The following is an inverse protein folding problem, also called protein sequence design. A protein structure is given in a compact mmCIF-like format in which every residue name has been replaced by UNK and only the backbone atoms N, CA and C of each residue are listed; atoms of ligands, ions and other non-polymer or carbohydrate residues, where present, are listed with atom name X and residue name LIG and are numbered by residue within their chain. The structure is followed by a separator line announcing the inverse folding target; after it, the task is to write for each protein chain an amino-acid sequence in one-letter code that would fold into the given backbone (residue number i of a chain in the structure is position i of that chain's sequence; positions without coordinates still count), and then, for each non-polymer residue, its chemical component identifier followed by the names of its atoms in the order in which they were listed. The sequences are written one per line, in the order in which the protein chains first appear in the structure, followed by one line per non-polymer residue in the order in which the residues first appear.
data_IF_996723548855
#
_entry.id   IF_996723548855
#
_cell.length_a   1.000
_cell.length_b   1.000
_cell.length_c   1.000
_cell.angle_alpha   90.00
_cell.angle_beta   90.00
_cell.angle_gamma   90.00
#
_symmetry.space_group_name_H-M   'P 1'
#
loop_
_entity.id
_entity.type
_entity.pdbx_description
1 polymer ?
#
# COMPACT_ATOMS: atom_id res chain seq x y z
N UNK A 1 17.60 19.93 -15.28
CA UNK A 1 17.52 19.01 -14.02
C UNK A 1 16.02 18.49 -14.09
N UNK A 2 14.95 19.12 -14.51
CA UNK A 2 13.92 17.77 -14.57
C UNK A 2 13.83 16.91 -15.58
N UNK A 3 14.92 16.72 -16.22
CA UNK A 3 14.76 15.68 -17.73
C UNK A 3 15.51 14.35 -16.79
N UNK A 4 16.83 14.84 -16.17
CA UNK A 4 17.57 13.74 -15.45
C UNK A 4 16.99 13.30 -14.20
N UNK A 5 16.02 13.69 -13.80
CA UNK A 5 14.89 13.13 -12.04
C UNK A 5 13.81 12.20 -13.17
N UNK A 6 13.61 12.86 -13.88
CA UNK A 6 12.91 12.23 -15.03
C UNK A 6 13.03 10.65 -15.49
N UNK A 7 14.10 10.67 -16.08
CA UNK A 7 15.36 9.38 -16.65
C UNK A 7 15.24 8.80 -15.16
N UNK A 8 16.04 9.26 -14.21
CA UNK A 8 16.50 8.24 -12.75
C UNK A 8 15.29 7.65 -12.01
N UNK A 9 13.77 8.40 -12.12
CA UNK A 9 12.93 7.96 -12.22
C UNK A 9 12.05 6.80 -12.80
N UNK A 10 12.25 7.10 -14.11
CA UNK A 10 12.30 5.55 -15.01
C UNK A 10 12.74 4.22 -14.89
N UNK A 11 14.08 4.99 -14.78
CA UNK A 11 15.23 3.39 -14.27
C UNK A 11 14.65 2.75 -13.62
N UNK A 12 14.31 3.49 -12.32
CA UNK A 12 14.00 3.14 -10.75
C UNK A 12 12.60 2.10 -10.78
N UNK A 13 11.14 2.05 -11.64
CA UNK A 13 10.53 2.07 -11.78
C UNK A 13 10.38 0.79 -13.07
N UNK A 14 10.79 0.93 -14.03
CA UNK A 14 11.43 -0.36 -14.97
C UNK A 14 12.10 -1.66 -14.37
N UNK A 15 13.10 -1.22 -13.11
CA UNK A 15 14.10 -1.99 -12.33
C UNK A 15 12.97 -3.04 -11.33
N UNK A 16 11.89 -2.27 -10.86
CA UNK A 16 10.88 -2.75 -10.00
C UNK A 16 10.19 -3.50 -10.89
N UNK A 17 9.46 -3.24 -11.60
CA UNK A 17 8.74 -3.64 -12.78
C UNK A 17 9.77 -5.36 -13.20
N UNK A 18 10.55 -5.07 -13.79
CA UNK A 18 11.26 -6.33 -13.90
C UNK A 18 11.52 -7.36 -13.16
N UNK A 19 11.76 -6.82 -11.62
CA UNK A 19 12.37 -7.68 -10.70
C UNK A 19 11.01 -8.65 -10.60
N UNK A 20 9.24 -7.44 -10.28
CA UNK A 20 8.22 -8.38 -10.02
C UNK A 20 8.38 -9.31 -11.54
N UNK A 21 8.58 -8.96 -12.62
CA UNK A 21 8.31 -9.93 -13.74
C UNK A 21 9.16 -10.84 -13.39
N UNK A 22 10.33 -11.30 -13.20
CA UNK A 22 11.41 -12.02 -12.94
C UNK A 22 11.31 -13.27 -11.75
N UNK A 23 11.05 -12.36 -10.71
CA UNK A 23 10.94 -12.87 -9.30
C UNK A 23 9.31 -13.68 -8.82
N UNK A 24 8.74 -12.83 -8.97
CA UNK A 24 7.07 -12.66 -9.22
C UNK A 24 6.29 -13.79 -9.94
N UNK A 25 5.40 -14.20 -9.63
CA UNK A 25 4.69 -15.40 -9.83
C UNK A 25 3.02 -15.34 -9.97
N UNK A 26 2.45 -15.36 -11.02
CA UNK A 26 1.14 -15.03 -11.29
C UNK A 26 0.35 -15.95 -11.39
N UNK A 27 -0.57 -16.65 -10.37
CA UNK A 27 -1.15 -18.08 -10.42
C UNK A 27 -2.44 -17.51 -11.20
N UNK A 28 -2.71 -16.62 -11.53
CA UNK A 28 -4.21 -16.14 -12.39
C UNK A 28 -4.71 -15.30 -12.22
N UNK A 29 -5.81 -14.98 -12.21
CA UNK A 29 -6.20 -13.62 -12.58
C UNK A 29 -6.27 -12.52 -11.74
N UNK A 30 -6.05 -13.29 -10.31
CA UNK A 30 -5.95 -12.18 -9.15
C UNK A 30 -5.32 -12.49 -8.81
N UNK A 31 -4.37 -13.78 -8.27
CA UNK A 31 -3.10 -13.48 -7.23
C UNK A 31 -1.89 -13.78 -7.86
N UNK A 32 -1.04 -12.73 -7.27
CA UNK A 32 0.51 -12.50 -7.77
C UNK A 32 1.24 -12.78 -6.40
N UNK A 33 2.11 -14.03 -6.28
CA UNK A 33 2.40 -14.23 -5.48
C UNK A 33 4.41 -13.40 -5.52
N UNK A 34 4.72 -12.86 -4.52
CA UNK A 34 6.07 -11.99 -4.39
C UNK A 34 6.73 -12.46 -3.10
N UNK A 35 7.14 -13.81 -2.69
CA UNK A 35 7.13 -14.16 -1.56
C UNK A 35 8.70 -13.98 -1.21
N UNK A 36 9.56 -14.21 -2.28
CA UNK A 36 10.54 -14.68 -2.53
C UNK A 36 11.74 -13.35 -1.98
N UNK A 37 10.79 -12.02 -2.24
CA UNK A 37 11.42 -10.49 -1.69
C UNK A 37 10.38 -9.37 -1.07
N UNK A 38 9.28 -10.02 -0.78
CA UNK A 38 8.57 -8.79 -0.26
C UNK A 38 8.05 -9.19 1.25
N UNK A 39 7.29 -10.65 0.91
CA UNK A 39 6.63 -10.84 2.11
C UNK A 39 6.65 -12.10 2.90
N UNK A 40 7.60 -13.19 2.40
CA UNK A 40 8.62 -13.78 3.04
C UNK A 40 9.89 -14.46 3.02
N UNK A 41 10.73 -13.90 2.18
CA UNK A 41 12.00 -13.63 1.65
C UNK A 41 11.81 -12.12 2.06
N UNK A 42 12.74 -11.10 2.57
CA UNK A 42 12.49 -9.84 2.55
C UNK A 42 13.94 -9.43 1.56
N UNK A 43 14.04 -8.75 0.40
CA UNK A 43 15.35 -7.62 -0.01
C UNK A 43 15.28 -6.56 0.62
N UNK A 44 16.53 -6.71 1.33
CA UNK A 44 16.91 -5.25 1.80
C UNK A 44 16.99 -4.41 1.19
N UNK A 45 17.48 -4.43 0.38
CA UNK A 45 18.26 -3.27 -0.45
C UNK A 45 17.18 -2.89 -1.78
N UNK A 46 16.10 -3.99 -2.17
CA UNK A 46 14.89 -3.67 -2.89
C UNK A 46 14.16 -3.26 -2.06
N UNK A 47 13.78 -3.38 -0.80
CA UNK A 47 13.17 -2.36 0.00
C UNK A 47 13.56 -1.04 0.57
N UNK A 48 15.04 -0.63 0.27
CA UNK A 48 15.75 0.44 0.77
C UNK A 48 15.25 1.38 -0.55
N UNK A 49 15.53 0.61 -1.82
CA UNK A 49 14.90 1.69 -2.98
C UNK A 49 13.69 2.50 -3.12
N UNK A 50 12.76 1.44 -2.61
CA UNK A 50 11.43 1.33 -2.42
C UNK A 50 11.30 2.76 -1.56
N UNK A 51 11.51 2.64 -0.34
CA UNK A 51 11.25 3.49 0.69
C UNK A 51 11.80 4.42 0.55
N UNK A 52 12.92 4.74 -0.22
CA UNK A 52 13.89 6.13 -1.01
C UNK A 52 12.24 6.45 -1.85
N UNK A 53 12.26 5.73 -2.64
CA UNK A 53 11.44 6.36 -3.66
C UNK A 53 9.70 7.19 -2.43
N UNK A 54 9.10 6.28 -2.02
CA UNK A 54 8.04 7.06 -1.38
C UNK A 54 8.49 8.63 -0.87
N UNK A 55 9.38 8.30 -0.03
CA UNK A 55 9.90 9.17 0.87
C UNK A 55 10.19 10.43 -0.13
N UNK A 56 10.95 10.21 -1.34
CA UNK A 56 11.02 11.47 -2.20
C UNK A 56 9.72 11.85 -2.85
N UNK A 57 8.87 11.17 -2.86
CA UNK A 57 7.58 11.58 -3.47
C UNK A 57 6.69 12.39 -2.63
N UNK A 58 6.54 11.92 -1.33
CA UNK A 58 6.05 12.34 -0.31
C UNK A 58 6.77 13.47 0.67
N UNK A 59 8.25 13.75 0.13
CA UNK A 59 8.93 15.05 0.94
C UNK A 59 8.28 16.05 1.48
N UNK A 60 7.36 16.74 0.16
CA UNK A 60 7.12 18.62 0.47
C UNK A 60 5.50 18.15 1.28
N UNK A 61 5.09 16.82 1.62
CA UNK A 61 3.66 17.06 2.28
C UNK A 61 3.91 16.72 3.71
N UNK A 62 4.85 17.47 4.51
CA UNK A 62 5.38 17.87 5.59
C UNK A 62 4.67 16.57 6.49
N UNK A 63 4.78 15.24 6.18
CA UNK A 63 4.69 14.08 6.95
C UNK A 63 5.22 13.75 8.42
N UNK A 64 4.91 13.13 9.34
CA UNK A 64 4.94 13.52 10.81
C UNK A 64 5.11 11.72 10.83
N UNK A 65 4.41 10.91 10.46
CA UNK A 65 3.84 9.73 10.59
C UNK A 65 3.53 9.35 9.41
N UNK A 66 4.95 7.74 9.63
CA UNK A 66 4.61 6.73 8.53
C UNK A 66 3.72 5.57 9.02
N UNK A 67 2.44 5.29 8.44
CA UNK A 67 1.91 4.15 8.86
C UNK A 67 1.49 2.79 8.13
N UNK A 68 1.51 2.06 8.73
CA UNK A 68 1.20 0.09 7.60
C UNK A 68 0.36 -0.54 8.21
N UNK A 69 -0.47 -1.46 7.92
CA UNK A 69 -0.82 -2.41 8.00
C UNK A 69 0.08 -3.88 8.39
N UNK A 70 0.14 -4.42 9.27
CA UNK A 70 0.46 -6.04 9.53
C UNK A 70 -0.26 -6.95 8.54
N UNK A 71 1.10 -7.47 7.71
CA UNK A 71 2.16 -7.73 7.91
C UNK A 71 3.41 -7.37 7.11
N UNK A 72 2.86 -7.51 5.99
CA UNK A 72 3.70 -7.22 4.73
C UNK A 72 4.34 -5.77 3.89
N UNK A 73 3.85 -4.84 4.47
CA UNK A 73 4.06 -3.44 4.36
C UNK A 73 4.50 -2.66 5.50
N UNK A 74 5.47 -3.22 6.34
CA UNK A 74 6.44 -3.13 7.53
C UNK A 74 7.43 -2.69 7.20
N UNK A 75 7.96 -3.87 5.94
CA UNK A 75 9.46 -3.38 5.64
C UNK A 75 9.33 -2.13 4.80
N UNK A 76 8.68 -2.13 3.28
CA UNK A 76 8.83 -0.84 2.60
C UNK A 76 8.27 0.81 3.60
N UNK A 77 7.47 0.51 4.99
CA UNK A 77 6.69 1.69 5.61
C UNK A 77 8.61 1.93 6.57
N UNK A 78 9.14 0.72 7.05
CA UNK A 78 10.01 1.16 7.71
C UNK A 78 10.72 1.94 7.21
N UNK A 79 11.27 1.51 5.57
CA UNK A 79 12.42 1.95 5.09
C UNK A 79 11.84 3.81 4.38
N UNK A 80 10.60 3.91 4.12
CA UNK A 80 10.24 5.02 4.35
C UNK A 80 10.38 6.42 5.70
N UNK A 81 9.73 5.61 6.59
CA UNK A 81 9.72 6.12 7.46
C UNK A 81 11.21 6.85 7.84
N UNK A 82 12.34 5.75 7.93
CA UNK A 82 13.64 6.16 7.79
C UNK A 82 14.31 7.30 6.76
N UNK A 83 13.79 7.15 5.51
CA UNK A 83 14.09 8.53 5.03
C UNK A 83 13.14 9.36 4.73
N UNK A 84 12.32 9.83 5.62
CA UNK A 84 11.60 11.34 6.38
C UNK A 84 11.59 10.90 7.35
N UNK A 85 12.45 11.08 8.28
CA UNK A 85 13.05 11.12 9.47
C UNK A 85 12.03 11.17 10.38
N UNK A 86 11.09 10.17 10.50
CA UNK A 86 9.43 10.13 11.09
C UNK A 86 9.35 8.86 11.99
N UNK A 87 8.39 8.83 12.80
CA UNK A 87 8.16 6.97 13.51
C UNK A 87 7.63 6.51 12.12
N UNK A 88 7.50 5.12 12.47
CA UNK A 88 6.47 4.42 11.93
C UNK A 88 5.62 3.89 13.19
N UNK A 89 4.10 3.32 12.39
CA UNK A 89 3.04 3.25 13.70
C UNK A 89 2.27 2.07 12.57
N UNK A 90 2.57 1.05 13.11
CA UNK A 90 1.91 -0.83 12.55
C UNK A 90 0.26 -0.60 13.49
N UNK A 91 -0.48 -0.47 12.56
CA UNK A 91 -2.29 -0.93 12.76
C UNK A 91 -1.83 -2.50 12.54
N UNK A 92 -2.54 -2.70 13.66
CA UNK A 92 -2.72 -4.23 14.51
C UNK A 92 -3.51 -5.11 13.77
N UNK A 93 -4.12 -6.40 13.30
CA UNK A 93 -5.09 -6.97 12.52
C UNK A 93 -5.26 -7.86 13.92
N UNK A 94 -6.31 -7.19 15.31
CA UNK A 94 -6.81 -8.18 16.12
C UNK A 94 -8.28 -8.84 15.99
N UNK A 95 -7.87 -10.15 16.71
CA UNK A 95 -9.01 -11.51 16.39
C UNK A 95 -9.99 -11.30 18.13
N UNK A 96 -9.00 -10.18 19.15
CA UNK A 96 -9.38 -10.74 20.54
C UNK A 96 -9.84 -9.56 21.25
N UNK A 97 -10.79 -9.26 22.16
CA UNK A 97 -11.20 -8.33 22.88
C UNK A 97 -10.55 -7.76 23.80
N UNK A 98 -9.35 -8.46 24.54
CA UNK A 98 -8.49 -8.02 25.22
C UNK A 98 -7.45 -7.07 25.01
N UNK A 99 -8.01 -5.67 24.99
CA UNK A 99 -6.88 -4.28 24.88
C UNK A 99 -6.89 -3.64 26.01
N UNK A 100 -6.08 -3.82 26.67
CA UNK A 100 -5.93 -2.66 28.05
C UNK A 100 -5.39 -1.82 27.01
N UNK A 101 -6.19 -0.77 27.15
CA UNK A 101 -5.82 0.77 26.57
C UNK A 101 -6.92 1.40 25.74
N UNK A 102 -6.71 2.99 25.66
CA UNK A 102 -7.29 3.75 24.36
C UNK A 102 -7.64 3.24 23.06
N UNK A 103 -7.90 2.55 22.79
CA UNK A 103 -8.11 2.36 21.18
C UNK A 103 -9.06 3.29 20.18
N UNK A 104 -8.63 3.34 18.74
CA UNK A 104 -9.64 3.36 17.46
C UNK A 104 -9.48 1.66 17.03
N UNK A 105 -10.93 1.65 16.47
CA UNK A 105 -11.04 0.26 16.26
C UNK A 105 -12.25 0.30 14.50
N UNK A 106 -11.53 -0.79 13.93
CA UNK A 106 -12.57 -0.92 12.59
C UNK A 106 -12.81 -1.92 12.11
N UNK A 107 -13.76 -2.52 11.75
CA UNK A 107 -13.72 -3.77 11.01
C UNK A 107 -13.87 -3.55 9.63
N UNK A 108 -12.57 -4.57 8.92
CA UNK A 108 -11.93 -4.41 7.41
C UNK A 108 -12.77 -6.19 7.51
N UNK A 109 -13.31 -6.15 5.99
CA UNK A 109 -13.67 -7.38 5.39
C UNK A 109 -12.67 -7.93 4.29
N UNK A 110 -11.77 -8.80 4.66
CA UNK A 110 -11.39 -9.54 3.39
C UNK A 110 -12.20 -9.91 2.31
N UNK A 111 -12.36 -9.55 1.54
CA UNK A 111 -13.08 -10.73 0.07
C UNK A 111 -12.72 -11.44 -0.33
N UNK A 112 -11.03 -11.79 -0.40
CA UNK A 112 -9.79 -12.15 -1.52
C UNK A 112 -10.16 -13.69 -0.30
N UNK A 113 -10.20 -13.80 1.44
CA UNK A 113 -10.04 -14.86 2.17
C UNK A 113 -11.42 -14.96 2.80
N UNK A 114 -12.34 -14.23 2.60
CA UNK A 114 -14.17 -14.60 3.17
C UNK A 114 -13.64 -14.07 4.80
N UNK A 115 -12.54 -13.13 5.03
CA UNK A 115 -12.92 -13.05 6.52
C UNK A 115 -12.87 -11.82 6.64
N UNK A 116 -12.85 -11.38 8.38
CA UNK A 116 -13.50 -10.37 8.24
C UNK A 116 -12.57 -9.89 9.70
N UNK A 117 -11.69 -9.27 10.34
CA UNK A 117 -10.71 -8.51 11.31
C UNK A 117 -10.87 -7.25 11.65
N UNK A 118 -10.74 -7.20 12.85
CA UNK A 118 -10.50 -5.56 13.62
C UNK A 118 -9.27 -5.07 13.29
N UNK A 119 -9.15 -3.97 13.09
CA UNK A 119 -7.96 -2.95 12.69
C UNK A 119 -7.88 -2.13 13.55
N UNK A 120 -6.53 -2.22 14.65
CA UNK A 120 -6.83 -1.27 15.70
C UNK A 120 -5.63 -0.74 15.87
N UNK A 121 -5.48 0.87 16.21
CA UNK A 121 -5.12 1.77 16.27
C UNK A 121 -5.00 2.26 18.07
N UNK A 122 -3.60 2.33 18.85
CA UNK A 122 -3.42 2.24 20.14
C UNK A 122 -3.46 4.44 20.49
N UNK A 123 -4.43 4.92 20.93
CA UNK A 123 -4.66 6.59 21.06
C UNK A 123 -3.46 7.03 21.39
N UNK A 124 -2.54 6.63 22.19
CA UNK A 124 -1.35 6.89 22.40
C UNK A 124 -0.27 7.16 21.47
N UNK A 125 -0.82 7.08 20.10
CA UNK A 125 0.81 7.15 18.89
C UNK A 125 0.13 7.62 17.60
N UNK A 126 -1.43 8.53 18.40
CA UNK A 126 -1.86 9.42 17.00
C UNK A 126 -1.78 10.89 17.87
N UNK A 127 -2.26 12.00 17.17
CA UNK A 127 -2.42 12.90 17.44
C UNK A 127 -3.30 13.98 16.31
N UNK A 128 -4.25 14.73 16.45
CA UNK A 128 -4.91 15.29 15.73
C UNK A 128 -4.29 16.45 14.99
N UNK A 129 -2.95 16.67 15.40
CA UNK A 129 -2.14 17.41 14.54
C UNK A 129 -1.28 16.70 13.68
N UNK A 130 -1.05 15.21 13.75
CA UNK A 130 -0.22 14.41 12.63
C UNK A 130 -0.45 14.51 11.46
N UNK A 131 0.47 14.55 10.11
CA UNK A 131 0.26 14.07 9.26
C UNK A 131 0.71 12.65 8.79
N UNK A 132 -0.32 12.02 7.92
CA UNK A 132 0.25 10.57 8.22
C UNK A 132 0.05 9.77 6.90
N UNK A 133 1.06 9.52 6.23
CA UNK A 133 1.36 8.52 5.29
C UNK A 133 0.92 6.97 5.45
N UNK A 134 0.08 6.61 4.53
CA UNK A 134 -0.41 4.90 4.37
C UNK A 134 0.85 4.43 3.56
N UNK A 135 1.94 3.95 3.93
CA UNK A 135 2.09 2.45 3.22
C UNK A 135 1.86 1.43 3.01
N UNK A 136 1.54 0.63 2.02
CA UNK A 136 1.40 -1.09 2.16
C UNK A 136 1.61 -1.94 0.52
N UNK A 137 1.83 -2.56 1.05
CA UNK A 137 2.25 -3.68 -0.24
C UNK A 137 1.77 -4.09 -1.26
N UNK A 138 0.12 -4.34 -1.32
CA UNK A 138 -0.75 -4.20 -2.40
C UNK A 138 -2.12 -3.57 -2.09
N UNK A 139 -2.69 -3.25 -3.51
CA UNK A 139 -3.94 -2.35 -3.56
C UNK A 139 -4.28 -3.72 -3.98
N UNK A 140 -5.38 -3.94 -3.51
CA UNK A 140 -6.56 -4.53 -4.35
C UNK A 140 -7.54 -4.12 -4.54
N UNK A 141 -8.89 -4.04 -3.55
CA UNK A 141 -10.38 -4.13 -3.17
C UNK A 141 -10.18 -3.16 -2.49
N UNK A 142 -8.90 -2.30 -2.13
CA UNK A 142 -9.05 -1.13 -1.13
C UNK A 142 -9.18 -1.03 0.16
N UNK A 143 -9.68 -2.24 0.97
CA UNK A 143 -10.49 -2.75 1.81
C UNK A 143 -9.35 -2.27 3.37
N UNK A 144 -8.35 -2.82 3.36
CA UNK A 144 -7.33 -2.20 4.17
C UNK A 144 -7.16 -0.67 4.71
N UNK A 145 -6.55 -0.70 3.00
CA UNK A 145 -6.21 1.25 3.13
C UNK A 145 -7.95 1.97 3.49
N UNK A 146 -8.95 1.55 3.19
CA UNK A 146 -10.20 2.21 3.86
C UNK A 146 -10.45 2.19 5.21
N UNK A 147 -9.85 1.15 5.89
CA UNK A 147 -9.85 0.51 6.92
C UNK A 147 -9.11 1.71 7.92
N UNK A 148 -7.77 1.85 7.52
CA UNK A 148 -6.89 2.33 7.93
C UNK A 148 -7.28 3.97 7.77
N UNK A 149 -7.74 4.38 6.73
CA UNK A 149 -7.98 5.99 6.43
C UNK A 149 -8.96 6.22 7.34
N UNK A 150 -10.28 5.06 7.97
CA UNK A 150 -10.94 5.64 8.73
C UNK A 150 -10.32 5.45 10.33
N UNK A 151 -9.34 4.90 10.55
CA UNK A 151 -9.05 5.12 12.34
C UNK A 151 -8.40 6.29 12.56
N UNK A 152 -7.35 6.87 11.00
CA UNK A 152 -6.73 8.20 10.69
C UNK A 152 -8.06 8.95 11.12
N UNK A 153 -9.26 8.89 10.13
CA UNK A 153 -9.74 10.32 10.42
C UNK A 153 -10.61 10.30 11.80
N UNK A 154 -10.79 9.22 12.78
CA UNK A 154 -11.56 9.05 13.87
C UNK A 154 -10.46 9.94 14.52
N UNK A 155 -9.08 9.44 14.55
CA UNK A 155 -7.97 10.25 15.21
C UNK A 155 -8.14 11.99 15.82
N UNK A 156 -8.53 12.95 14.25
CA UNK A 156 -8.96 13.74 14.15
C UNK A 156 -7.06 14.10 13.23
N UNK A 157 -6.52 13.17 12.67
CA UNK A 157 -5.05 13.29 11.75
C UNK A 157 -5.46 13.20 10.50
N UNK A 158 -4.25 13.96 9.92
CA UNK A 158 -4.93 14.09 8.50
C UNK A 158 -4.35 12.92 7.87
N UNK A 159 -5.08 11.98 6.70
CA UNK A 159 -4.19 11.47 5.71
C UNK A 159 -3.66 12.17 4.81
N UNK A 160 -2.58 12.60 4.57
CA UNK A 160 -1.69 13.14 3.58
C UNK A 160 -1.55 11.99 2.18
N UNK A 161 -1.47 11.01 2.29
CA UNK A 161 -1.38 10.33 1.13
C UNK A 161 -1.32 8.82 1.40
N UNK A 162 -1.20 8.01 0.23
CA UNK A 162 -1.49 6.67 0.06
C UNK A 162 0.06 5.98 -0.77
N UNK A 163 0.96 4.85 0.06
CA UNK A 163 1.91 5.19 -1.12
C UNK A 163 1.76 3.19 -1.03
N UNK A 164 1.38 2.78 -2.32
CA UNK A 164 1.33 1.40 -2.58
C UNK A 164 2.77 0.45 -3.83
N UNK A 165 3.12 -0.40 -3.11
CA UNK A 165 4.11 -1.01 -3.68
C UNK A 165 3.65 -1.32 -4.93
N UNK A 166 2.47 -2.30 -4.74
CA UNK A 166 1.80 -3.40 -5.94
C UNK A 166 0.56 -2.37 -5.76
N UNK A 167 0.29 -2.34 -6.59
CA UNK A 167 -1.49 -2.07 -7.07
C UNK A 167 -2.15 -3.07 -8.09
N UNK A 168 -3.20 -3.77 -8.31
CA UNK A 168 -3.81 -4.35 -8.76
C UNK A 168 -4.65 -3.49 -9.34
N UNK A 169 -4.37 -2.70 -10.69
CA UNK A 169 -5.20 -1.44 -10.84
C UNK A 169 -6.65 -2.13 -12.18
N UNK A 170 -6.71 -3.27 -12.44
CA UNK A 170 -7.90 -4.05 -12.71
C UNK A 170 -8.94 -3.83 -11.43
N UNK A 171 -8.50 -3.86 -10.46
CA UNK A 171 -9.31 -3.92 -9.28
C UNK A 171 -9.94 -2.44 -8.54
N UNK A 172 -10.92 -2.19 -7.99
CA UNK A 172 -11.88 -1.27 -8.01
C UNK A 172 -11.30 -0.73 -6.60
N UNK A 173 -9.65 -0.97 -5.99
CA UNK A 173 -9.17 -0.39 -4.75
C UNK A 173 -8.60 1.21 -4.87
N UNK A 174 -7.79 1.60 -5.86
CA UNK A 174 -7.71 2.92 -6.52
C UNK A 174 -8.97 3.96 -6.26
N UNK A 175 -9.75 3.23 -7.61
CA UNK A 175 -11.01 4.60 -7.55
C UNK A 175 -11.64 4.54 -6.19
N UNK A 176 -11.95 3.92 -5.86
CA UNK A 176 -12.99 3.84 -4.39
C UNK A 176 -11.79 5.19 -3.42
N UNK A 177 -10.45 5.02 -3.59
CA UNK A 177 -9.63 5.88 -2.42
C UNK A 177 -9.63 6.91 -3.00
N UNK A 178 -9.67 7.23 -4.06
CA UNK A 178 -9.93 8.66 -5.32
C UNK A 178 -11.34 9.40 -4.92
N UNK A 179 -12.22 8.41 -5.08
CA UNK A 179 -13.84 8.62 -4.64
C UNK A 179 -13.65 8.99 -3.29
N UNK A 180 -13.09 8.31 -2.35
CA UNK A 180 -12.88 8.78 -0.88
C UNK A 180 -11.95 10.45 -0.46
N UNK A 181 -11.57 10.96 -1.88
CA UNK A 181 -10.80 11.91 -1.45
C UNK A 181 -9.25 11.86 -1.40
N UNK A 182 -8.79 10.68 -1.43
CA UNK A 182 -7.46 10.16 -0.99
C UNK A 182 -6.38 10.09 -2.06
N UNK A 183 -5.25 10.91 -1.71
CA UNK A 183 -4.77 10.93 -2.95
C UNK A 183 -3.63 9.26 -2.70
N UNK A 184 -3.19 8.97 -3.87
CA UNK A 184 -2.93 7.73 -3.86
C UNK A 184 -1.93 7.13 -5.06
N UNK A 185 -0.36 7.02 -4.61
CA UNK A 185 1.21 6.79 -5.03
C UNK A 185 1.22 4.84 -5.16
N UNK A 186 1.10 4.49 -6.18
CA UNK A 186 1.77 3.26 -6.93
C UNK A 186 3.02 3.36 -7.20
N UNK A 187 3.89 2.31 -6.80
CA UNK A 187 5.17 2.53 -7.70
C UNK A 187 5.02 0.83 -8.51
N UNK A 188 4.16 0.34 -8.92
CA UNK A 188 4.13 -0.28 -9.75
C UNK A 188 2.50 -0.80 -9.92
N UNK A 189 2.07 -0.51 -11.01
CA UNK A 189 0.51 -0.93 -11.81
C UNK A 189 0.73 -1.79 -12.47
N UNK A 190 -0.51 -2.65 -12.23
CA UNK A 190 -0.14 -3.83 -12.81
C UNK A 190 -2.19 -3.86 -14.06
N UNK A 191 -1.98 -3.79 -15.01
CA UNK A 191 -3.36 -3.79 -15.44
C UNK A 191 -4.07 -4.82 -15.64
N UNK A 192 -3.21 -6.05 -15.83
CA UNK A 192 -3.34 -7.37 -15.94
C UNK A 192 -2.92 -8.49 -15.47
N UNK A 193 -3.14 -9.46 -15.01
CA UNK A 193 -2.54 -10.77 -14.67
C UNK A 193 -3.39 -12.07 -14.79
N UNK A 194 -2.64 -13.03 -15.40
CA UNK A 194 -3.21 -14.19 -15.96
C UNK A 194 -1.88 -15.47 -15.31
N UNK A 195 -2.42 -16.52 -15.74
CA UNK A 195 -1.29 -17.67 -15.38
C UNK A 195 0.06 -17.29 -16.04
N UNK A 196 0.72 -17.11 -14.96
CA UNK A 196 2.19 -16.78 -15.52
C UNK A 196 2.49 -15.16 -16.52
N UNK A 197 1.35 -14.48 -16.42
CA UNK A 197 1.61 -13.32 -17.04
C UNK A 197 1.15 -12.09 -16.40
N UNK A 198 2.45 -11.41 -16.17
CA UNK A 198 2.01 -9.70 -15.48
C UNK A 198 1.98 -8.88 -16.74
N UNK A 199 1.18 -7.61 -16.95
CA UNK A 199 0.77 -6.74 -17.36
C UNK A 199 1.11 -5.61 -16.44
N UNK A 200 1.89 -4.80 -16.93
CA UNK A 200 1.69 -3.45 -16.23
C UNK A 200 0.84 -2.34 -16.85
N UNK A 201 0.77 -1.11 -16.23
CA UNK A 201 0.34 0.27 -16.79
C UNK A 201 1.08 0.76 -17.42
N UNK A 202 0.98 1.85 -18.39
CA UNK A 202 1.91 2.73 -17.95
C UNK A 202 2.24 3.66 -16.91
N UNK A 203 2.95 4.66 -16.63
CA UNK A 203 2.91 5.66 -15.23
C UNK A 203 1.63 6.69 -15.75
N UNK A 204 1.53 6.83 -16.49
CA UNK A 204 0.78 7.81 -16.70
C UNK A 204 -0.96 7.52 -17.45
N UNK A 205 -1.12 6.11 -17.21
CA UNK A 205 -2.03 5.59 -17.82
C UNK A 205 -3.69 5.92 -16.69
N UNK A 206 -4.68 6.56 -16.95
CA UNK A 206 -5.66 6.68 -16.18
C UNK A 206 -6.25 5.74 -15.30
N UNK A 207 -6.77 6.31 -14.21
CA UNK A 207 -7.13 5.56 -13.35
C UNK A 207 -8.26 4.49 -13.66
N UNK A 208 -8.14 3.49 -13.75
CA UNK A 208 -9.24 2.26 -14.09
C UNK A 208 -10.60 2.21 -13.30
N UNK A 209 -11.36 2.23 -14.09
CA UNK A 209 -12.74 1.60 -12.72
C UNK A 209 -12.94 0.60 -12.20
N UNK A 210 -11.93 -0.43 -12.60
CA UNK A 210 -11.57 -2.09 -11.60
C UNK A 210 -12.90 -2.34 -11.89
N UNK A 211 -12.46 -3.78 -11.35
CA UNK A 211 -14.14 -4.93 -10.91
C UNK A 211 -13.70 -5.53 -10.27
N UNK A 212 -14.71 -5.61 -9.19
CA UNK A 212 -14.55 -6.90 -7.92
C UNK A 212 -14.09 -7.71 -8.22
N UNK A 213 -13.01 -8.58 -6.98
CA UNK A 213 -12.47 -9.40 -7.27
C UNK A 213 -13.27 -11.12 -7.73
N UNK A 214 -14.89 -11.01 -6.94
CA UNK A 214 -15.27 -11.72 -7.90
C UNK A 214 -15.97 -12.21 -9.21
N UNK A 215 -15.82 -10.92 -9.57
CA UNK A 215 -16.29 -10.82 -10.76
C UNK A 215 -14.72 -11.32 -12.09
N UNK A 216 -14.35 -11.39 -11.51
CA UNK A 216 -12.43 -12.07 -12.10
C UNK A 216 -12.84 -13.47 -12.34
N UNK A 217 -13.38 -13.96 -10.38
CA UNK A 217 -13.03 -15.49 -10.71
C UNK A 217 -14.01 -16.54 -11.46
N UNK A 218 -15.08 -15.75 -11.38
CA UNK A 218 -16.34 -15.93 -12.48
C UNK A 218 -16.54 -16.33 -13.76
N UNK A 219 -15.34 -15.44 -14.41
CA UNK A 219 -15.18 -15.77 -15.97
C UNK A 219 -13.58 -16.41 -16.18
#
# INVERSE_FOLDING_TARGET
LHRLIRRQRQMCIRDREERIKKDGKALGKTVLKVDSFINHQVDSEFMDALGKDFAEHFKDCGITKVFTIESSGIAPALMTAKYLDVPMIILKKQTSKILNGKVYQTRVTSFTKGTSYELTLYQDYIDPSDKVLLIDDFLANGEAAMGASRLIKESGAELSGIGILIEKSFQKGRKRLEDAGYYVYSQARIGRLDKGVIEFLPEDAPVLEGVDEKELLDK
#
